data_IF_020375522784
#
_entry.id   IF_020375522784
#
_cell.length_a   1.000
_cell.length_b   1.000
_cell.length_c   1.000
_cell.angle_alpha   90.00
_cell.angle_beta   90.00
_cell.angle_gamma   90.00
#
_symmetry.space_group_name_H-M   'P 1'
#
loop_
_entity.id
_entity.type
_entity.pdbx_description
1 polymer ?
#
# COMPACT_ATOMS: atom_id res chain seq x y z
N UNK A 1 0.41 21.92 -3.93
CA UNK A 1 -0.88 20.52 -3.63
C UNK A 1 -1.13 20.46 -2.20
N UNK A 2 -2.60 20.10 -2.86
CA UNK A 2 -3.42 20.28 -1.43
C UNK A 2 -3.36 18.51 -0.84
N UNK A 3 -3.47 19.00 0.02
CA UNK A 3 -2.82 17.69 0.88
C UNK A 3 -4.25 16.55 0.82
N UNK A 4 -4.32 15.55 0.47
CA UNK A 4 -5.36 14.78 0.99
C UNK A 4 -6.15 14.84 2.46
N UNK A 5 -7.19 15.84 2.39
CA UNK A 5 -8.21 15.65 3.90
C UNK A 5 -9.06 14.51 4.36
N UNK A 6 -8.94 13.50 5.04
CA UNK A 6 -9.47 12.20 5.04
C UNK A 6 -10.79 12.78 5.61
N UNK A 7 -12.23 12.70 5.29
CA UNK A 7 -13.15 13.22 6.07
C UNK A 7 -14.13 12.49 6.88
N UNK A 8 -14.15 10.91 6.84
CA UNK A 8 -15.19 9.89 6.58
C UNK A 8 -14.03 8.61 6.91
N UNK A 9 -15.20 7.22 7.55
CA UNK A 9 -14.04 6.29 7.55
C UNK A 9 -14.38 5.44 6.31
N UNK A 10 -15.42 6.10 5.45
CA UNK A 10 -15.61 5.43 4.00
C UNK A 10 -14.42 5.90 3.57
N UNK A 11 -13.81 6.91 3.47
CA UNK A 11 -13.12 7.37 2.36
C UNK A 11 -11.63 7.05 2.96
N UNK A 12 -11.35 6.69 4.03
CA UNK A 12 -9.82 6.23 4.65
C UNK A 12 -9.89 4.74 4.27
N UNK A 13 -10.97 4.16 4.03
CA UNK A 13 -11.10 2.35 3.99
C UNK A 13 -11.05 2.25 1.91
N UNK A 14 -11.76 3.35 1.78
CA UNK A 14 -11.55 3.20 -0.16
C UNK A 14 -10.09 3.54 -0.50
N UNK A 15 -9.43 4.50 0.51
CA UNK A 15 -7.70 4.86 0.04
C UNK A 15 -7.20 3.62 0.03
N UNK A 16 -7.57 3.12 1.22
CA UNK A 16 -6.59 1.79 1.65
C UNK A 16 -6.49 0.76 0.51
N UNK A 17 -7.77 0.25 0.81
CA UNK A 17 -7.96 -0.28 -0.79
C UNK A 17 -7.99 -0.44 -1.99
N UNK A 18 -7.34 1.01 -2.25
CA UNK A 18 -7.13 1.36 -3.47
C UNK A 18 -5.69 1.16 -3.68
N UNK A 19 -5.08 1.60 -2.35
CA UNK A 19 -3.25 1.30 -2.29
C UNK A 19 -3.14 0.06 -2.42
N UNK A 20 -3.90 -0.65 -1.57
CA UNK A 20 -3.61 -2.61 -1.76
C UNK A 20 -3.69 -2.68 -2.93
N UNK A 21 -4.63 -2.04 -3.97
CA UNK A 21 -4.78 -2.91 -5.24
C UNK A 21 -3.49 -2.22 -6.07
N UNK A 22 -3.37 -1.05 -6.06
CA UNK A 22 -2.16 -0.85 -6.63
C UNK A 22 -0.78 -1.42 -6.51
N UNK A 23 -0.57 -1.81 -5.06
CA UNK A 23 0.69 -2.58 -4.75
C UNK A 23 0.37 -3.66 -4.82
N UNK A 24 -0.33 -5.01 -5.24
CA UNK A 24 -0.74 -5.83 -6.13
C UNK A 24 -0.03 -6.09 -7.44
N UNK A 25 -0.69 -4.63 -8.24
CA UNK A 25 -0.66 -4.69 -9.13
C UNK A 25 0.42 -3.96 -9.41
N UNK A 26 1.35 -3.76 -8.97
CA UNK A 26 3.00 -3.59 -9.10
C UNK A 26 3.83 -4.66 -8.75
N UNK A 27 3.67 -5.13 -7.75
CA UNK A 27 4.16 -6.37 -6.98
C UNK A 27 3.92 -7.51 -8.13
N UNK A 28 2.92 -7.91 -9.04
CA UNK A 28 2.84 -8.83 -10.15
C UNK A 28 3.63 -8.59 -11.21
N UNK A 29 3.62 -7.02 -11.39
CA UNK A 29 4.39 -6.49 -12.67
C UNK A 29 5.84 -6.77 -12.54
N UNK A 30 6.56 -6.26 -11.26
CA UNK A 30 7.51 -6.52 -10.83
C UNK A 30 8.24 -8.23 -10.68
N UNK A 31 7.20 -9.26 -10.64
CA UNK A 31 7.92 -10.73 -10.73
C UNK A 31 7.70 -10.82 -12.09
N UNK A 32 6.83 -10.48 -12.84
CA UNK A 32 6.58 -10.27 -14.41
C UNK A 32 8.03 -10.25 -14.95
N UNK A 33 8.62 -9.07 -14.50
CA UNK A 33 9.96 -8.42 -15.02
C UNK A 33 11.23 -9.22 -14.67
N UNK A 34 10.73 -9.24 -13.25
CA UNK A 34 12.02 -10.87 -12.91
C UNK A 34 12.29 -11.58 -13.65
N UNK A 35 11.28 -12.99 -13.87
CA UNK A 35 10.55 -13.90 -14.62
C UNK A 35 11.68 -13.47 -16.15
N UNK A 36 11.25 -12.27 -16.47
CA UNK A 36 11.95 -12.11 -17.81
C UNK A 36 13.47 -11.67 -17.93
N UNK A 37 14.22 -11.97 -16.63
CA UNK A 37 15.75 -12.03 -16.25
C UNK A 37 16.45 -13.29 -15.79
N UNK A 38 15.12 -14.59 -16.00
CA UNK A 38 15.78 -15.67 -15.08
C UNK A 38 15.74 -15.29 -13.52
N UNK A 39 15.12 -14.07 -12.93
CA UNK A 39 15.25 -14.14 -11.42
C UNK A 39 14.05 -14.49 -10.70
N UNK A 40 13.79 -15.87 -10.53
CA UNK A 40 12.76 -16.47 -9.90
C UNK A 40 12.55 -16.54 -8.73
N UNK A 41 13.51 -16.41 -8.13
CA UNK A 41 13.67 -16.24 -6.38
C UNK A 41 12.87 -14.41 -6.23
N UNK A 42 13.80 -13.55 -6.75
CA UNK A 42 13.05 -12.51 -6.58
C UNK A 42 11.40 -12.19 -7.44
N UNK A 43 11.08 -12.95 -8.16
CA UNK A 43 9.97 -13.12 -8.56
C UNK A 43 8.95 -13.75 -7.91
N UNK A 44 9.04 -14.81 -7.57
CA UNK A 44 8.06 -15.68 -6.36
C UNK A 44 8.14 -14.66 -5.11
N UNK A 45 9.49 -14.36 -4.07
CA UNK A 45 8.96 -13.08 -3.45
C UNK A 45 7.93 -11.71 -3.47
N UNK A 46 8.12 -11.81 -5.03
CA UNK A 46 6.93 -10.51 -5.26
C UNK A 46 5.81 -10.98 -5.75
N UNK A 47 5.70 -12.30 -5.90
CA UNK A 47 4.62 -12.83 -6.03
C UNK A 47 3.35 -13.07 -4.73
N UNK A 48 4.31 -13.46 -3.83
CA UNK A 48 3.70 -13.42 -2.14
C UNK A 48 3.71 -12.34 -1.66
N UNK A 49 3.99 -11.23 -2.30
CA UNK A 49 3.78 -10.04 -1.35
C UNK A 49 2.35 -8.93 -2.33
N UNK A 50 2.53 -9.54 -3.80
CA UNK A 50 0.79 -9.43 -4.49
C UNK A 50 -0.24 -9.80 -3.57
N UNK A 51 0.20 -11.40 -2.91
CA UNK A 51 -1.32 -12.59 -2.44
C UNK A 51 -1.59 -11.60 -1.17
N UNK A 52 -0.70 -11.08 -0.53
CA UNK A 52 -0.65 -10.28 0.95
C UNK A 52 -1.64 -8.95 0.82
N UNK A 53 -1.07 -8.43 -0.54
CA UNK A 53 -1.69 -7.18 -0.65
C UNK A 53 -3.42 -7.37 -1.49
N UNK A 54 -3.51 -8.32 -1.69
CA UNK A 54 -4.80 -9.04 -2.06
C UNK A 54 -5.13 -9.44 -1.28
N UNK A 55 -4.74 -10.06 -0.04
CA UNK A 55 -5.28 -10.56 1.09
C UNK A 55 -5.86 -8.82 1.93
N UNK A 56 -5.06 -8.14 2.35
CA UNK A 56 -5.28 -6.49 2.55
C UNK A 56 -6.76 -6.47 2.38
N UNK A 57 -6.92 -6.28 0.54
CA UNK A 57 -8.17 -6.32 -0.09
C UNK A 57 -9.30 -6.54 0.20
N UNK A 58 -8.90 -7.96 0.90
CA UNK A 58 -10.39 -8.94 1.25
C UNK A 58 -10.50 -8.61 2.27
N UNK A 59 -9.80 -7.97 3.23
CA UNK A 59 -9.61 -7.63 4.93
C UNK A 59 -10.90 -6.34 4.62
N UNK A 60 -10.51 -5.47 3.83
CA UNK A 60 -11.03 -4.07 4.23
C UNK A 60 -12.63 -4.11 3.63
N UNK A 61 -12.50 -4.75 2.48
CA UNK A 61 -14.31 -5.44 1.94
C UNK A 61 -15.05 -5.85 3.18
N UNK A 62 -14.31 -7.39 3.84
CA UNK A 62 -14.79 -7.93 5.22
C UNK A 62 -15.49 -6.88 5.99
N UNK A 63 -14.43 -6.16 6.11
CA UNK A 63 -14.83 -5.13 7.91
C UNK A 63 -15.60 -4.03 6.82
N UNK A 64 -15.65 -3.58 6.04
CA UNK A 64 -16.55 -2.52 5.62
C UNK A 64 -17.94 -3.03 5.55
N UNK A 65 -17.98 -4.10 4.77
CA UNK A 65 -19.88 -4.89 5.07
C UNK A 65 -19.86 -5.10 6.57
N UNK A 66 -19.26 -5.55 7.44
CA UNK A 66 -19.63 -5.65 9.16
C UNK A 66 -20.05 -4.74 9.49
N UNK A 67 -19.60 -3.28 8.77
CA UNK A 67 -19.85 -1.75 9.77
C UNK A 67 -21.23 -1.21 8.75
N UNK A 68 -21.29 -1.85 7.80
CA UNK A 68 -22.30 -1.30 6.73
C UNK A 68 -21.72 0.24 6.29
N UNK A 69 -20.56 0.16 6.24
CA UNK A 69 -19.99 1.35 5.33
C UNK A 69 -19.52 0.98 3.95
N UNK A 70 -20.48 1.88 2.59
CA UNK A 70 -20.33 1.56 1.29
C UNK A 70 -18.98 2.59 0.92
N UNK A 71 -17.97 1.40 0.63
CA UNK A 71 -16.63 1.69 -0.52
C UNK A 71 -17.17 2.45 -1.62
N UNK A 72 -15.91 3.51 -1.78
CA UNK A 72 -15.81 4.33 -3.09
C UNK A 72 -15.03 3.45 -4.11
N UNK A 73 -15.64 2.45 -4.74
CA UNK A 73 -14.65 1.62 -5.71
C UNK A 73 -13.87 2.81 -6.80
N UNK A 74 -14.06 4.33 -6.88
CA UNK A 74 -13.44 4.99 -7.66
C UNK A 74 -12.31 5.79 -7.08
N UNK A 75 -11.71 5.45 -5.76
CA UNK A 75 -11.24 6.34 -5.07
C UNK A 75 -9.78 6.47 -5.14
N UNK A 76 -9.34 7.27 -5.27
CA UNK A 76 -7.58 7.66 -5.86
C UNK A 76 -7.01 7.57 -4.80
N UNK A 77 -5.29 7.03 -5.41
CA UNK A 77 -4.48 6.86 -4.47
C UNK A 77 -4.17 8.52 -4.08
N UNK A 78 -3.61 8.00 -2.31
CA UNK A 78 -3.60 9.44 -1.72
C UNK A 78 -2.29 10.02 -1.86
N UNK A 79 -2.10 11.07 -2.51
CA UNK A 79 -1.55 12.09 -3.04
C UNK A 79 -0.44 12.33 -1.68
N UNK A 80 0.01 11.59 -0.82
CA UNK A 80 0.57 11.32 -0.16
C UNK A 80 1.79 11.42 0.10
N UNK A 81 3.30 11.97 -0.10
CA UNK A 81 4.43 12.17 0.23
C UNK A 81 4.62 12.47 1.69
N UNK A 82 5.97 11.72 2.24
CA UNK A 82 6.17 11.33 3.81
C UNK A 82 8.01 12.63 3.11
N UNK A 83 7.56 13.80 4.06
CA UNK A 83 8.75 14.49 3.99
C UNK A 83 10.11 14.22 4.50
N UNK A 84 10.02 13.32 5.51
CA UNK A 84 11.35 12.74 6.08
C UNK A 84 11.82 11.18 5.46
N UNK A 85 11.17 10.45 4.67
CA UNK A 85 11.23 9.43 3.60
C UNK A 85 11.52 9.47 2.71
N UNK A 86 13.20 9.50 1.91
CA UNK A 86 13.52 9.30 0.68
C UNK A 86 12.97 8.42 -0.23
N UNK A 87 12.86 8.28 -1.49
CA UNK A 87 12.75 7.32 -2.48
C UNK A 87 13.39 6.54 -3.32
N UNK A 88 14.96 7.18 -2.62
CA UNK A 88 16.25 6.23 -3.49
C UNK A 88 16.20 4.98 -2.61
N UNK A 89 16.01 4.16 -2.15
CA UNK A 89 16.37 2.91 -1.70
C UNK A 89 15.45 2.19 -2.33
N UNK A 90 14.43 2.02 -2.89
CA UNK A 90 13.74 1.40 -4.10
C UNK A 90 14.22 0.45 -4.94
N UNK A 91 14.76 1.80 -5.60
CA UNK A 91 15.34 1.13 -7.28
C UNK A 91 16.33 -0.38 -7.58
N UNK A 92 17.00 -0.53 -6.97
CA UNK A 92 17.81 -2.05 -6.77
C UNK A 92 16.83 -3.21 -6.37
N UNK A 93 15.67 -2.73 -5.87
CA UNK A 93 14.93 -3.85 -5.57
C UNK A 93 13.82 -4.12 -6.73
N UNK A 94 14.05 -2.90 -7.98
CA UNK A 94 12.73 -3.14 -9.02
C UNK A 94 13.89 -3.32 -9.75
N UNK A 95 14.92 -3.83 -10.20
CA UNK A 95 16.18 -3.68 -10.92
C UNK A 95 15.89 -5.15 -11.16
N UNK A 96 15.54 -5.80 -12.40
CA UNK A 96 15.75 -7.56 -12.09
C UNK A 96 17.55 -7.87 -12.05
N UNK A 97 18.09 -7.16 -12.47
CA UNK A 97 19.59 -7.71 -12.82
C UNK A 97 20.06 -7.66 -11.18
N UNK A 98 19.80 -6.47 -10.32
CA UNK A 98 20.01 -6.23 -8.97
C UNK A 98 18.85 -6.80 -7.87
N UNK A 99 17.92 -7.19 -8.36
CA UNK A 99 17.11 -7.57 -7.16
C UNK A 99 17.62 -8.95 -6.46
N UNK A 100 17.07 -8.67 -5.10
CA UNK A 100 17.32 -10.35 -4.35
C UNK A 100 16.11 -10.27 -3.76
N UNK A 101 15.97 -11.19 -3.21
CA UNK A 101 14.43 -11.14 -1.90
C UNK A 101 14.82 -11.02 -0.65
N UNK A 102 15.96 -10.44 -0.44
CA UNK A 102 16.14 -9.44 0.90
C UNK A 102 15.83 -7.98 0.11
N UNK A 103 16.42 -7.17 -0.86
CA UNK A 103 15.71 -6.37 -1.35
C UNK A 103 14.57 -6.10 -1.52
N UNK A 104 13.74 -6.76 -2.39
CA UNK A 104 12.15 -7.09 -2.35
C UNK A 104 11.45 -6.91 -1.17
N UNK A 105 12.22 -7.71 -0.33
CA UNK A 105 11.30 -7.36 1.21
C UNK A 105 11.51 -5.91 1.76
N UNK A 106 12.39 -5.57 1.57
CA UNK A 106 12.97 -4.11 2.45
C UNK A 106 12.13 -2.84 1.40
N UNK A 107 11.75 -3.24 0.62
CA UNK A 107 11.65 -2.47 -0.68
C UNK A 107 9.62 -2.39 -0.11
N UNK A 108 9.10 -3.69 0.12
CA UNK A 108 7.81 -3.90 0.38
C UNK A 108 7.60 -3.31 1.84
N UNK A 109 8.66 -3.92 2.98
CA UNK A 109 8.78 -2.97 4.50
C UNK A 109 8.77 -1.20 4.44
N UNK A 110 9.32 -0.92 3.54
CA UNK A 110 9.38 0.56 3.32
C UNK A 110 8.20 1.16 2.84
N UNK A 111 7.32 0.42 1.86
CA UNK A 111 6.05 0.54 1.58
C UNK A 111 5.03 0.73 2.72
N UNK A 112 5.15 -0.49 3.41
CA UNK A 112 4.52 -0.63 4.60
C UNK A 112 4.56 0.04 5.87
N UNK A 113 6.07 0.92 5.80
CA UNK A 113 6.22 2.00 6.94
C UNK A 113 5.16 3.35 6.47
N UNK A 114 5.67 3.39 5.03
CA UNK A 114 4.67 5.02 4.23
C UNK A 114 3.27 4.23 4.39
N UNK A 115 2.97 3.71 4.73
CA UNK A 115 1.33 3.16 4.82
C UNK A 115 1.11 3.58 6.47
N UNK A 116 1.37 3.18 7.38
CA UNK A 116 1.23 3.01 8.45
C UNK A 116 1.69 4.52 8.74
N UNK A 117 2.47 5.16 8.35
CA UNK A 117 3.05 6.75 9.06
C UNK A 117 1.66 7.82 8.10
N UNK A 118 1.10 7.33 7.08
CA UNK A 118 -0.58 8.05 6.48
C UNK A 118 -1.36 7.58 6.95
N UNK A 119 -1.69 6.65 7.74
CA UNK A 119 -2.81 6.67 8.88
C UNK A 119 -2.32 7.01 10.44
N UNK A 120 -1.32 7.33 10.71
CA UNK A 120 -0.96 8.20 11.80
C UNK A 120 -0.99 9.31 11.54
N UNK A 121 -0.53 10.13 10.76
CA UNK A 121 -0.73 11.45 10.08
C UNK A 121 -2.27 11.64 9.87
N UNK A 122 -3.29 10.79 9.11
CA UNK A 122 -4.34 10.94 9.52
C UNK A 122 -5.44 11.04 11.18
N UNK A 123 -4.90 9.93 11.80
CA UNK A 123 -5.08 9.81 13.01
C UNK A 123 -4.94 11.54 14.00
N UNK A 124 -3.43 11.99 13.35
CA UNK A 124 -3.28 12.98 14.40
C UNK A 124 -4.07 14.22 14.23
N UNK A 125 -4.64 14.40 12.90
CA UNK A 125 -4.86 15.88 12.06
C UNK A 125 -6.44 15.59 11.60
N UNK A 126 -7.07 14.94 12.30
CA UNK A 126 -8.17 14.75 11.86
C UNK A 126 -9.36 15.17 13.74
N UNK A 127 -10.52 16.07 12.89
CA UNK A 127 -11.13 16.57 14.02
C UNK A 127 -12.56 15.33 13.98
N UNK A 128 -12.60 14.21 13.78
CA UNK A 128 -13.76 13.35 14.06
C UNK A 128 -12.83 12.36 14.62
N UNK A 129 -13.67 11.91 15.75
CA UNK A 129 -12.92 10.49 16.93
C UNK A 129 -13.27 9.76 16.10
N UNK A 130 -14.32 9.28 15.46
CA UNK A 130 -14.33 7.89 14.57
C UNK A 130 -13.21 7.96 13.46
N UNK A 131 -13.08 8.81 12.94
CA UNK A 131 -11.57 8.39 11.78
C UNK A 131 -10.46 8.63 12.69
N UNK A 132 -10.32 9.01 13.80
CA UNK A 132 -9.16 8.55 14.35
C UNK A 132 -9.20 7.03 14.72
N UNK A 133 -10.08 6.55 15.53
CA UNK A 133 -10.59 5.13 16.21
C UNK A 133 -10.19 4.58 14.85
N UNK A 134 -10.05 4.78 13.93
CA UNK A 134 -10.12 3.53 12.63
C UNK A 134 -8.90 3.89 11.99
N UNK A 135 -8.01 4.52 12.25
CA UNK A 135 -6.69 5.40 11.23
C UNK A 135 -5.84 5.07 12.95
N UNK A 136 -5.78 4.82 14.03
CA UNK A 136 -4.94 4.10 15.40
C UNK A 136 -5.40 2.80 14.96
#
# INVERSE_FOLDING_TARGET
MQEMSIQSVAQLLSVARRASQEAARQYTNLADDMRDYDNEDSAATFDRLAGLEAEHEQLMLAWAKVEDIQLDPGAALAQWEDPNVGAEYDAPAKDPICSTPYRVLAYAGHNEEHSFRFFTHVAANTEDDTVREYAE
#
